data_IF_151236409765
#
_entry.id   IF_151236409765
#
_cell.length_a   1.000
_cell.length_b   1.000
_cell.length_c   1.000
_cell.angle_alpha   90.00
_cell.angle_beta   90.00
_cell.angle_gamma   90.00
#
_symmetry.space_group_name_H-M   'P 1'
#
loop_
_entity.id
_entity.type
_entity.pdbx_description
1 polymer ?
#
# COMPACT_ATOMS: atom_id res chain seq x y z
N UNK A 1 -27.30 21.06 -0.45
CA UNK A 1 -25.80 19.72 -0.47
C UNK A 1 -25.44 19.60 -1.74
N UNK A 2 -24.02 20.53 -1.67
CA UNK A 2 -23.09 20.09 -3.34
C UNK A 2 -22.93 18.76 -3.52
N UNK A 3 -22.51 18.43 -4.22
CA UNK A 3 -22.00 17.21 -4.98
C UNK A 3 -20.35 16.90 -3.87
N UNK A 4 -21.45 15.78 -3.09
CA UNK A 4 -19.67 15.59 -2.28
C UNK A 4 -18.58 15.06 -2.95
N UNK A 5 -17.76 16.30 -3.25
CA UNK A 5 -16.42 15.90 -3.94
C UNK A 5 -15.60 14.61 -3.60
N UNK A 6 -15.45 13.45 -4.26
CA UNK A 6 -15.01 12.23 -4.01
C UNK A 6 -13.58 12.89 -4.05
N UNK A 7 -12.71 13.06 -2.84
CA UNK A 7 -11.76 12.92 -2.31
C UNK A 7 -10.52 12.35 -3.36
N UNK A 8 -9.59 12.14 -4.13
CA UNK A 8 -9.06 11.06 -4.80
C UNK A 8 -7.75 10.29 -3.93
N UNK A 9 -7.59 11.05 -3.27
CA UNK A 9 -6.53 10.39 -1.81
C UNK A 9 -7.54 9.65 -1.09
N UNK A 10 -8.64 10.26 -0.12
CA UNK A 10 -9.36 9.00 0.43
C UNK A 10 -9.69 7.52 -0.38
N UNK A 11 -10.27 8.16 -1.81
CA UNK A 11 -10.42 6.24 -2.19
C UNK A 11 -9.53 5.74 -2.49
N UNK A 12 -8.35 6.20 -3.15
CA UNK A 12 -7.48 5.49 -2.96
C UNK A 12 -6.85 5.23 -1.74
N UNK A 13 -6.48 5.47 -0.53
CA UNK A 13 -6.71 5.02 0.85
C UNK A 13 -7.33 4.24 1.42
N UNK A 14 -9.07 4.33 0.54
CA UNK A 14 -9.81 3.66 1.01
C UNK A 14 -10.03 1.94 0.89
N UNK A 15 -9.19 1.95 -1.22
CA UNK A 15 -9.06 0.63 -1.78
C UNK A 15 -8.35 0.17 -0.93
N UNK A 16 -7.01 0.40 -0.48
CA UNK A 16 -5.56 0.17 0.48
C UNK A 16 -6.30 -0.53 1.46
N UNK A 17 -7.02 0.21 2.49
CA UNK A 17 -7.29 -0.08 3.52
C UNK A 17 -8.49 -1.41 3.54
N UNK A 18 -8.80 -1.69 2.44
CA UNK A 18 -9.81 -2.38 2.01
C UNK A 18 -9.45 -3.92 1.91
N UNK A 19 -8.70 -4.09 0.77
CA UNK A 19 -7.90 -5.10 0.80
C UNK A 19 -7.08 -5.74 1.69
N UNK A 20 -6.40 -4.89 2.62
CA UNK A 20 -5.49 -5.32 3.82
C UNK A 20 -6.34 -5.79 5.17
N UNK A 21 -7.30 -4.92 4.76
CA UNK A 21 -8.60 -5.72 5.94
C UNK A 21 -9.10 -7.48 5.53
N UNK A 22 -9.25 -7.15 4.52
CA UNK A 22 -9.94 -8.77 3.37
C UNK A 22 -8.51 -9.53 3.59
N UNK A 23 -7.15 -9.42 3.63
CA UNK A 23 -6.66 -10.46 3.64
C UNK A 23 -5.92 -10.41 5.14
N UNK A 24 -6.01 -9.62 5.73
CA UNK A 24 -6.04 -10.16 7.11
C UNK A 24 -6.84 -10.76 8.14
N UNK A 25 -8.13 -10.75 7.71
CA UNK A 25 -9.22 -11.62 8.25
C UNK A 25 -9.39 -13.12 7.49
N UNK A 26 -8.38 -12.97 5.92
CA UNK A 26 -8.78 -14.29 5.68
C UNK A 26 -7.43 -15.39 6.47
N UNK A 27 -6.51 -14.08 6.29
CA UNK A 27 -5.32 -15.09 7.40
C UNK A 27 -5.86 -15.47 9.06
N UNK A 28 -6.35 -14.45 9.35
CA UNK A 28 -6.10 -15.28 10.86
C UNK A 28 -7.95 -16.01 10.60
N UNK A 29 -8.85 -16.42 9.84
CA UNK A 29 -10.05 -17.51 9.80
C UNK A 29 -9.06 -18.36 9.09
N UNK A 30 -8.10 -17.90 8.47
CA UNK A 30 -7.32 -19.61 7.55
C UNK A 30 -6.24 -20.24 8.70
N UNK A 31 -5.58 -19.88 10.00
CA UNK A 31 -4.89 -19.44 11.15
C UNK A 31 -5.80 -20.51 12.17
N UNK A 32 -6.83 -20.10 11.99
CA UNK A 32 -7.42 -20.78 13.31
C UNK A 32 -8.36 -21.85 13.07
N UNK A 33 -8.75 -22.11 11.62
CA UNK A 33 -9.12 -22.94 10.91
C UNK A 33 -7.96 -24.15 10.33
N UNK A 34 -6.97 -23.94 10.43
CA UNK A 34 -6.02 -24.91 10.43
C UNK A 34 -5.36 -25.23 11.82
N UNK A 35 -5.31 -24.41 13.10
CA UNK A 35 -5.21 -25.25 14.09
C UNK A 35 -6.26 -26.14 14.36
N UNK A 36 -7.78 -26.11 14.17
CA UNK A 36 -8.48 -26.78 14.43
C UNK A 36 -8.43 -28.20 13.32
N UNK A 37 -7.95 -28.57 12.31
CA UNK A 37 -7.51 -29.32 11.21
C UNK A 37 -6.85 -30.18 12.19
N UNK A 38 -5.71 -29.48 12.70
CA UNK A 38 -4.42 -30.29 13.25
C UNK A 38 -4.98 -30.77 14.46
N UNK A 39 -5.95 -29.94 15.22
CA UNK A 39 -6.26 -30.52 16.67
C UNK A 39 -7.81 -32.13 16.75
N UNK A 40 -7.92 -32.09 14.70
CA UNK A 40 -8.80 -32.93 14.52
C UNK A 40 -10.16 -32.78 14.41
N UNK A 41 -10.95 -31.23 14.69
CA UNK A 41 -11.98 -30.44 15.23
C UNK A 41 -12.44 -30.42 13.59
N UNK A 42 -12.03 -30.42 12.84
CA UNK A 42 -12.57 -30.32 10.99
C UNK A 42 -11.15 -30.90 10.42
N UNK A 43 -12.11 -31.52 9.30
CA UNK A 43 -11.42 -32.25 8.01
C UNK A 43 -10.23 -31.33 7.57
N UNK A 44 -8.87 -31.75 7.09
CA UNK A 44 -7.70 -31.30 6.94
C UNK A 44 -8.21 -31.24 4.86
N UNK A 45 -8.95 -29.86 4.62
CA UNK A 45 -9.00 -29.71 3.19
C UNK A 45 -7.44 -29.41 2.56
N UNK A 46 -7.57 -29.66 1.32
CA UNK A 46 -5.98 -29.23 0.07
C UNK A 46 -5.73 -28.02 0.92
N UNK A 47 -6.77 -26.92 0.50
CA UNK A 47 -6.40 -25.69 0.83
C UNK A 47 -5.51 -25.37 2.17
N UNK A 48 -6.28 -26.28 3.46
CA UNK A 48 -5.50 -26.37 4.99
C UNK A 48 -4.35 -26.98 4.58
N UNK A 49 -4.17 -28.20 3.81
CA UNK A 49 -2.82 -28.51 3.65
C UNK A 49 -1.74 -27.89 3.06
N UNK A 50 -2.20 -27.34 2.02
CA UNK A 50 -1.38 -26.33 1.01
C UNK A 50 -0.77 -25.33 1.97
N UNK A 51 -1.65 -24.59 2.99
CA UNK A 51 -1.43 -23.34 3.96
C UNK A 51 -0.49 -24.51 4.94
N UNK A 52 -0.75 -25.46 5.77
CA UNK A 52 -0.12 -25.97 6.87
C UNK A 52 1.42 -26.13 5.47
N UNK A 53 2.09 -27.04 4.48
CA UNK A 53 2.92 -27.10 4.47
C UNK A 53 3.92 -25.79 3.70
N UNK A 54 3.13 -24.81 3.12
CA UNK A 54 4.00 -23.43 3.53
C UNK A 54 4.21 -23.11 4.54
N UNK A 55 3.75 -22.90 5.58
CA UNK A 55 4.28 -22.71 7.31
C UNK A 55 5.10 -22.96 7.17
N UNK A 56 5.29 -24.68 7.53
CA UNK A 56 6.29 -25.15 8.09
C UNK A 56 7.37 -25.08 7.40
N UNK A 57 7.16 -25.18 5.56
CA UNK A 57 8.71 -24.71 4.84
C UNK A 57 9.33 -23.48 5.01
N UNK A 58 8.06 -22.75 5.96
CA UNK A 58 8.68 -21.15 6.25
C UNK A 58 8.66 -19.92 4.67
N UNK A 59 7.45 -20.59 3.78
CA UNK A 59 6.86 -19.97 2.57
C UNK A 59 5.94 -19.16 2.94
N UNK A 60 5.32 -18.70 2.15
CA UNK A 60 3.80 -17.08 1.95
C UNK A 60 3.48 -18.45 1.00
N UNK A 61 2.04 -18.64 1.65
CA UNK A 61 0.85 -19.39 0.83
C UNK A 61 0.32 -18.05 0.07
N UNK A 62 0.23 -18.67 -1.64
CA UNK A 62 -0.38 -17.95 -2.66
C UNK A 62 -0.93 -17.46 -2.64
N UNK A 63 -2.07 -17.64 -1.74
CA UNK A 63 -3.20 -17.25 -2.15
C UNK A 63 -3.55 -15.74 -0.78
N UNK A 64 -2.30 -15.68 -0.05
CA UNK A 64 -2.39 -14.93 1.03
C UNK A 64 -1.23 -13.17 -0.12
N UNK A 65 -0.58 -13.63 -1.33
CA UNK A 65 0.07 -12.74 -2.22
C UNK A 65 -0.64 -12.21 -3.21
N UNK A 66 -2.55 -12.32 -3.50
CA UNK A 66 -3.09 -12.35 -3.92
C UNK A 66 -3.25 -10.71 -4.10
N UNK A 67 -2.08 -9.92 -5.76
CA UNK A 67 -2.39 -8.63 -5.50
C UNK A 67 -0.61 -8.09 -5.51
N UNK A 68 -0.67 -8.64 -4.42
CA UNK A 68 1.48 -8.25 -4.47
C UNK A 68 1.83 -9.76 -4.39
N UNK A 69 2.51 -10.09 -5.73
CA UNK A 69 3.33 -11.13 -5.09
C UNK A 69 4.85 -11.30 -4.85
N UNK A 70 5.28 -11.75 -3.62
CA UNK A 70 6.39 -12.04 -3.07
C UNK A 70 7.47 -12.83 -2.85
N UNK A 71 9.03 -13.13 -3.22
CA UNK A 71 9.68 -14.15 -2.76
C UNK A 71 10.20 -14.35 -1.24
N UNK A 72 9.86 -13.46 -0.39
CA UNK A 72 10.10 -13.55 0.74
C UNK A 72 9.70 -14.34 1.60
N UNK A 73 10.55 -15.29 2.44
CA UNK A 73 10.88 -15.82 3.43
C UNK A 73 9.97 -15.47 4.48
N UNK A 74 8.86 -15.97 5.01
CA UNK A 74 7.36 -15.92 5.57
C UNK A 74 7.51 -14.91 7.15
N UNK A 75 8.53 -14.97 8.00
CA UNK A 75 9.17 -14.16 8.59
C UNK A 75 9.55 -12.59 8.47
N UNK A 76 9.96 -12.72 7.25
CA UNK A 76 10.31 -11.09 6.78
C UNK A 76 8.86 -10.68 6.02
N UNK A 77 8.04 -11.80 5.35
CA UNK A 77 6.46 -11.04 4.90
C UNK A 77 5.95 -10.73 5.98
N UNK A 78 5.28 -11.53 7.03
CA UNK A 78 4.87 -10.97 8.08
C UNK A 78 5.47 -9.36 8.77
N UNK A 79 6.76 -9.03 9.03
CA UNK A 79 7.26 -7.94 9.18
C UNK A 79 7.06 -7.25 8.29
N UNK A 80 7.15 -7.47 7.24
CA UNK A 80 6.75 -6.17 6.29
C UNK A 80 5.24 -6.12 6.36
N UNK A 81 4.19 -6.62 6.02
CA UNK A 81 2.62 -6.41 6.49
C UNK A 81 2.58 -5.78 7.73
N UNK A 82 3.16 -6.18 8.20
CA UNK A 82 3.02 -5.37 9.68
C UNK A 82 3.32 -3.69 9.59
N UNK A 83 4.94 -3.45 8.94
CA UNK A 83 4.80 -2.49 8.57
C UNK A 83 4.02 -1.71 7.66
N UNK A 84 3.34 -2.41 6.82
CA UNK A 84 2.75 -1.73 5.56
C UNK A 84 1.04 -1.53 6.33
N UNK A 85 1.06 -1.60 7.12
CA UNK A 85 -0.31 -1.82 8.49
C UNK A 85 -0.30 -0.37 8.89
N UNK A 86 0.97 -1.13 9.54
CA UNK A 86 1.31 0.85 10.27
C UNK A 86 1.36 2.06 9.85
N UNK A 87 1.89 1.95 8.31
CA UNK A 87 2.28 3.16 7.10
C UNK A 87 0.61 3.49 6.31
N UNK A 88 -0.57 2.76 6.21
CA UNK A 88 -1.53 3.11 6.10
C UNK A 88 -2.31 3.35 7.15
N UNK A 89 -2.51 3.30 8.20
CA UNK A 89 -3.04 3.42 9.82
C UNK A 89 -2.56 4.94 10.09
N UNK A 90 -1.26 5.37 9.81
CA UNK A 90 -0.71 6.63 9.79
C UNK A 90 -1.02 7.06 8.78
N UNK A 91 -1.35 7.16 7.34
CA UNK A 91 -1.81 7.44 6.85
C UNK A 91 -3.56 8.16 6.84
N UNK A 92 -4.49 7.01 7.46
CA UNK A 92 -5.47 7.10 8.02
C UNK A 92 -6.23 8.04 8.96
N UNK A 93 -5.03 8.81 10.17
CA UNK A 93 -4.75 9.76 10.56
C UNK A 93 -5.37 11.08 10.03
N UNK A 94 -4.69 11.41 8.39
CA UNK A 94 -4.58 12.32 8.00
C UNK A 94 -5.70 12.16 6.34
N UNK A 95 -6.68 11.55 6.13
CA UNK A 95 -6.66 10.84 4.72
C UNK A 95 -6.60 11.75 3.69
N UNK A 96 -7.28 13.52 4.03
CA UNK A 96 -7.03 14.02 2.50
C UNK A 96 -5.12 14.04 2.22
N UNK A 97 -4.35 14.06 3.18
CA UNK A 97 -3.13 13.96 2.92
C UNK A 97 -2.23 13.01 2.74
N UNK A 98 -1.94 12.58 2.02
CA UNK A 98 -0.66 11.28 2.02
C UNK A 98 0.22 11.73 3.06
N UNK A 99 0.89 10.44 3.38
CA UNK A 99 2.38 10.68 4.70
C UNK A 99 3.55 11.92 4.02
N UNK A 100 3.98 12.70 4.46
CA UNK A 100 5.17 12.67 3.81
C UNK A 100 6.21 12.60 3.22
N UNK A 101 6.99 11.32 3.43
CA UNK A 101 7.37 10.53 2.38
C UNK A 101 6.33 9.02 2.28
N UNK A 102 5.42 8.88 1.47
CA UNK A 102 4.95 7.77 0.82
C UNK A 102 5.73 6.38 0.63
N UNK A 103 5.60 5.00 1.31
CA UNK A 103 6.18 4.19 0.97
C UNK A 103 5.27 3.52 0.21
N UNK A 104 6.05 3.29 -1.22
CA UNK A 104 5.03 2.92 -2.53
C UNK A 104 5.06 1.56 -2.10
N UNK A 105 5.80 0.70 -1.86
CA UNK A 105 5.56 -0.71 -1.21
C UNK A 105 4.66 -0.95 -0.48
N UNK A 106 4.36 -0.29 0.32
CA UNK A 106 2.93 -0.41 0.88
C UNK A 106 1.94 -0.65 0.17
N UNK A 107 1.62 0.15 -0.71
CA UNK A 107 1.06 0.16 -1.38
C UNK A 107 0.10 -1.23 -2.44
N UNK A 108 -0.77 -2.08 -2.55
CA UNK A 108 -1.16 -2.69 -3.77
C UNK A 108 -1.33 -2.17 -4.86
N UNK A 109 -1.91 -1.38 -5.20
CA UNK A 109 -1.86 -0.39 -6.03
C UNK A 109 -1.52 1.12 -6.11
N UNK A 110 0.03 1.22 -6.22
CA UNK A 110 0.62 2.29 -6.67
C UNK A 110 0.43 3.51 -7.47
N UNK A 111 -0.13 2.45 -8.98
CA UNK A 111 -0.71 3.27 -9.63
C UNK A 111 -1.80 4.29 -9.87
N UNK A 112 -2.51 3.88 -9.06
CA UNK A 112 -3.69 4.21 -8.26
C UNK A 112 -3.62 5.30 -7.28
N UNK A 113 -2.42 5.54 -6.43
CA UNK A 113 -2.44 6.46 -5.76
C UNK A 113 -1.35 7.65 -6.77
N UNK A 114 -0.62 7.31 -7.44
CA UNK A 114 -0.64 8.34 -8.00
C UNK A 114 -0.96 8.97 -9.18
N UNK A 115 -2.15 8.50 -9.63
CA UNK A 115 -3.14 9.02 -10.33
C UNK A 115 -3.85 9.70 -9.34
N UNK A 116 -4.58 9.21 -8.10
CA UNK A 116 -5.15 10.19 -6.93
C UNK A 116 -4.08 11.72 -6.72
N UNK A 117 -2.99 11.57 -6.66
CA UNK A 117 -1.79 12.70 -6.56
C UNK A 117 -2.16 13.66 -7.30
N UNK A 118 -1.96 13.06 -8.70
CA UNK A 118 -2.43 13.87 -9.96
C UNK A 118 -3.85 14.43 -9.93
N UNK A 119 -4.27 13.57 -9.91
CA UNK A 119 -6.03 14.25 -9.69
C UNK A 119 -6.24 15.19 -8.68
N UNK A 120 -5.34 15.52 -7.65
CA UNK A 120 -5.74 16.13 -6.57
C UNK A 120 -4.87 17.99 -6.77
N UNK A 121 -3.43 17.43 -7.72
CA UNK A 121 -2.60 18.31 -8.03
C UNK A 121 -3.49 19.08 -8.95
N UNK A 122 -3.94 18.87 -10.39
CA UNK A 122 -4.80 19.18 -11.01
C UNK A 122 -6.52 19.86 -10.77
N UNK A 123 -6.49 19.72 -9.47
CA UNK A 123 -7.90 20.20 -9.45
C UNK A 123 -6.97 21.24 -8.09
N UNK A 124 -6.06 21.34 -7.58
CA UNK A 124 -5.47 22.55 -6.83
C UNK A 124 -5.04 23.31 -7.78
N UNK A 125 -3.97 23.13 -8.79
CA UNK A 125 -3.61 24.28 -9.96
C UNK A 125 -4.85 24.34 -10.78
N UNK A 126 -5.52 24.07 -10.92
CA UNK A 126 -7.00 24.17 -12.45
C UNK A 126 -6.17 23.59 -13.64
N UNK A 127 -5.10 22.61 -13.28
CA UNK A 127 -4.66 21.96 -14.89
C UNK A 127 -6.00 21.26 -15.35
N UNK A 128 -5.73 21.13 -17.01
CA UNK A 128 -6.58 19.90 -17.36
C UNK A 128 -5.24 18.64 -16.79
N UNK A 129 -5.92 17.51 -16.44
CA UNK A 129 -4.99 16.52 -16.31
C UNK A 129 -4.92 15.58 -17.70
N UNK A 130 -5.17 16.08 -18.51
CA UNK A 130 -4.53 15.42 -19.92
C UNK A 130 -3.15 16.35 -20.12
N UNK A 131 -2.90 17.33 -19.71
CA UNK A 131 -1.62 18.12 -20.32
C UNK A 131 -0.78 17.63 -18.43
N UNK A 132 -1.02 17.01 -17.90
CA UNK A 132 -0.04 16.30 -17.00
C UNK A 132 0.42 15.20 -16.74
N UNK A 133 2.54 15.49 -16.60
CA UNK A 133 3.42 14.48 -16.42
C UNK A 133 3.46 14.31 -15.32
N UNK A 134 4.56 12.95 -15.43
CA UNK A 134 5.57 13.11 -14.08
C UNK A 134 6.68 13.24 -14.30
N UNK A 135 7.79 14.39 -13.28
CA UNK A 135 9.09 13.96 -13.56
C UNK A 135 9.72 13.50 -12.07
N UNK A 136 10.50 13.06 -11.87
CA UNK A 136 11.19 12.23 -11.20
C UNK A 136 12.62 12.73 -10.93
N UNK A 137 13.18 13.17 -9.16
CA UNK A 137 14.15 13.53 -8.72
C UNK A 137 14.38 12.39 -8.27
N UNK A 138 15.48 12.08 -7.90
CA UNK A 138 16.21 10.73 -6.90
C UNK A 138 16.93 12.03 -6.06
N UNK A 139 16.38 11.56 -4.81
CA UNK A 139 16.72 12.46 -3.68
C UNK A 139 17.65 11.27 -2.78
N UNK A 140 18.65 11.49 -2.35
CA UNK A 140 19.66 10.91 -1.57
C UNK A 140 19.82 11.39 -0.37
N UNK A 141 18.90 11.66 0.41
CA UNK A 141 18.47 12.15 1.45
C UNK A 141 17.37 10.83 2.75
N UNK A 142 17.94 11.20 3.78
CA UNK A 142 17.55 10.42 5.28
C UNK A 142 16.27 10.54 5.33
N UNK A 143 15.33 9.63 5.60
CA UNK A 143 13.71 9.45 5.64
C UNK A 143 13.48 11.02 6.44
N UNK A 144 14.40 11.19 7.82
CA UNK A 144 14.12 12.42 8.70
C UNK A 144 14.28 13.65 7.99
N UNK A 145 14.94 13.82 6.93
CA UNK A 145 15.18 14.61 6.10
C UNK A 145 13.65 15.65 5.50
N UNK A 146 12.79 14.71 5.34
CA UNK A 146 11.66 14.88 4.69
C UNK A 146 10.08 15.24 5.86
N UNK A 147 10.29 16.91 6.64
CA UNK A 147 10.05 16.98 7.25
C UNK A 147 8.28 17.75 7.39
N UNK A 148 8.72 18.18 5.78
CA UNK A 148 7.24 18.87 5.31
C UNK A 148 6.99 18.05 3.59
N UNK A 149 5.39 18.27 3.31
CA UNK A 149 5.00 17.57 2.08
C UNK A 149 6.05 18.75 1.00
N UNK A 150 6.47 18.26 -0.27
CA UNK A 150 6.10 18.99 -1.00
C UNK A 150 5.56 20.31 -1.78
N UNK A 151 5.83 21.29 -2.13
CA UNK A 151 4.84 22.29 -2.28
C UNK A 151 4.41 22.74 -3.48
N UNK A 152 4.95 22.09 -4.53
CA UNK A 152 4.57 21.83 -6.01
C UNK A 152 3.36 20.94 -6.00
N UNK A 153 2.79 20.23 -5.54
CA UNK A 153 1.85 19.15 -5.36
C UNK A 153 2.21 17.72 -5.41
N UNK A 154 3.29 18.09 -5.71
CA UNK A 154 4.15 16.26 -5.82
C UNK A 154 3.70 15.35 -4.68
N UNK A 155 4.62 14.69 -4.35
CA UNK A 155 5.17 13.73 -3.72
C UNK A 155 6.05 12.96 -3.21
N UNK A 156 6.73 12.90 -2.30
CA UNK A 156 7.85 12.23 -1.90
C UNK A 156 7.54 10.37 -1.43
N UNK A 157 8.31 10.01 -2.57
CA UNK A 157 8.14 8.36 -2.59
C UNK A 157 9.33 7.58 -2.23
N UNK A 158 9.22 6.72 -1.02
CA UNK A 158 10.35 5.82 -0.83
C UNK A 158 10.01 4.40 -2.09
N UNK A 159 10.96 3.74 -2.33
CA UNK A 159 10.48 2.57 -3.22
C UNK A 159 11.80 1.32 -2.13
N UNK A 160 12.72 1.67 -1.82
CA UNK A 160 13.85 0.59 -0.95
C UNK A 160 14.14 1.41 0.52
N UNK A 161 14.88 0.77 0.52
CA UNK A 161 16.10 1.57 1.75
C UNK A 161 17.07 2.08 1.09
N UNK A 162 17.10 3.27 1.72
CA UNK A 162 18.19 4.22 0.80
C UNK A 162 17.89 5.02 -0.26
N UNK A 163 16.28 5.11 -1.16
CA UNK A 163 16.34 5.39 -2.69
C UNK A 163 14.74 6.03 -2.15
N UNK A 164 14.91 7.05 -2.15
CA UNK A 164 14.05 8.04 -1.77
C UNK A 164 13.70 9.00 -2.97
N UNK A 165 12.92 9.55 -3.98
CA UNK A 165 12.39 10.26 -5.38
C UNK A 165 11.44 10.89 -4.59
N UNK A 166 11.49 12.50 -4.93
CA UNK A 166 10.41 13.41 -5.33
C UNK A 166 9.85 13.36 -6.80
N UNK A 167 8.80 13.00 -6.76
CA UNK A 167 7.84 12.49 -7.94
C UNK A 167 7.05 13.99 -8.13
N UNK A 168 7.60 14.82 -9.11
CA UNK A 168 6.61 16.24 -9.03
C UNK A 168 6.00 15.88 -10.40
N UNK A 169 4.53 16.52 -10.07
CA UNK A 169 3.43 17.10 -10.88
C UNK A 169 3.59 18.33 -12.20
N UNK A 170 3.92 18.08 -13.55
CA UNK A 170 4.66 19.20 -14.42
C UNK A 170 3.26 18.93 -15.52
N UNK A 171 3.11 20.68 -15.96
CA UNK A 171 2.31 20.54 -17.13
C UNK A 171 3.33 21.20 -18.30
N UNK A 172 3.09 20.52 -19.60
CA UNK A 172 3.56 20.48 -20.59
C UNK A 172 3.13 21.98 -21.49
N UNK A 173 2.92 22.94 -20.61
CA UNK A 173 2.54 24.15 -21.49
C UNK A 173 3.73 24.99 -22.04
#
# INVERSE_FOLDING_TARGET
>A
MGPDIVMPMCVSLLQELSYYNVLISSITAGLKELRRAIEGLVVMSDKLESMYSCIFEGKVPTFWQKGRPSMKALGSWCRELFLRGAHLLAWANAPRSPPTLCWLPALVAPTGFLTAVMQTTARAECWPIDTLGWEFTVMPLEEQSFVRPPRDGGVYVRYVQDLSAHCRVSSSQ
#
